data_IF_460314493178
#
_entry.id   IF_460314493178
#
_cell.length_a   1.000
_cell.length_b   1.000
_cell.length_c   1.000
_cell.angle_alpha   90.00
_cell.angle_beta   90.00
_cell.angle_gamma   90.00
#
_symmetry.space_group_name_H-M   'P 1'
#
loop_
_entity.id
_entity.type
_entity.pdbx_description
1 polymer ?
#
# COMPACT_ATOMS: atom_id res chain seq x y z
N UNK A 1 16.62 -2.34 31.49
CA UNK A 1 16.15 -2.22 30.03
C UNK A 1 14.89 -1.90 30.35
N UNK A 2 14.35 -0.53 29.23
CA UNK A 2 13.13 -0.17 29.49
C UNK A 2 12.20 -0.99 28.62
N UNK A 3 11.23 -0.82 28.78
CA UNK A 3 10.31 -1.68 27.89
C UNK A 3 9.31 -0.61 26.85
N UNK A 4 8.42 -1.46 26.06
CA UNK A 4 7.24 -0.80 25.42
C UNK A 4 6.42 -1.89 25.13
N UNK A 5 5.21 -1.00 25.22
CA UNK A 5 3.77 -2.47 24.25
C UNK A 5 4.21 -2.14 23.19
N UNK A 6 4.04 -3.21 22.68
CA UNK A 6 4.05 -4.08 21.30
C UNK A 6 3.14 -5.17 20.87
N UNK A 7 1.72 -4.96 19.64
CA UNK A 7 0.94 -5.81 19.37
C UNK A 7 1.55 -7.31 18.58
N UNK A 8 1.91 -8.25 19.15
CA UNK A 8 2.08 -9.68 18.35
C UNK A 8 1.08 -11.04 18.27
N UNK A 9 1.67 -11.14 16.76
CA UNK A 9 1.23 -12.32 16.35
C UNK A 9 1.99 -13.49 17.15
N UNK A 10 0.76 -14.22 18.25
CA UNK A 10 1.55 -15.26 19.44
C UNK A 10 1.41 -16.58 18.83
N UNK A 11 0.52 -16.44 17.61
CA UNK A 11 -0.14 -17.75 16.76
C UNK A 11 -1.05 -17.42 15.76
N UNK A 12 -1.08 -18.55 14.37
CA UNK A 12 -2.07 -18.56 13.58
C UNK A 12 -3.58 -18.64 14.47
N UNK A 13 -4.55 -17.99 13.44
CA UNK A 13 -5.51 -18.42 13.29
C UNK A 13 -6.40 -18.16 15.18
N UNK A 14 -5.66 -16.97 15.46
CA UNK A 14 -6.35 -16.72 16.99
C UNK A 14 -6.04 -14.99 16.87
N UNK A 15 -6.98 -14.82 17.88
CA UNK A 15 -6.20 -13.01 18.10
C UNK A 15 -4.59 -12.80 18.64
N UNK A 16 -4.53 -11.23 18.21
CA UNK A 16 -3.33 -10.50 18.14
C UNK A 16 -3.21 -10.13 20.34
N UNK A 17 -2.00 -10.36 20.66
CA UNK A 17 -1.58 -9.69 22.10
C UNK A 17 -1.07 -9.12 22.04
N UNK A 18 -1.06 -8.21 23.01
CA UNK A 18 -0.59 -7.15 23.63
C UNK A 18 0.56 -7.82 24.84
N UNK A 19 1.78 -7.28 24.44
CA UNK A 19 2.82 -7.64 25.26
C UNK A 19 3.76 -6.31 25.56
N UNK A 20 4.70 -6.83 26.73
CA UNK A 20 6.04 -5.54 26.71
C UNK A 20 7.16 -6.01 26.18
N UNK A 21 7.32 -5.79 25.14
CA UNK A 21 8.87 -6.14 24.66
C UNK A 21 10.03 -5.20 24.89
N UNK A 22 11.69 -5.18 25.09
CA UNK A 22 12.24 -4.69 25.18
C UNK A 22 12.55 -3.72 23.87
N UNK A 23 12.52 -1.89 24.57
CA UNK A 23 12.58 -0.97 23.38
C UNK A 23 14.10 -1.12 22.65
N UNK A 24 13.80 -1.20 21.22
CA UNK A 24 14.98 -1.46 20.26
C UNK A 24 15.81 -0.10 20.61
N UNK A 25 17.44 -0.59 20.34
CA UNK A 25 18.50 -0.11 20.49
C UNK A 25 18.77 0.30 19.19
N UNK A 26 19.37 1.58 18.75
CA UNK A 26 20.63 1.68 17.52
C UNK A 26 22.04 1.07 17.76
N UNK A 27 21.69 -0.14 17.26
CA UNK A 27 23.21 -0.60 17.66
C UNK A 27 24.16 -1.01 16.49
N UNK A 28 23.99 -0.72 15.41
CA UNK A 28 24.33 -0.94 14.26
C UNK A 28 24.61 1.11 13.91
N UNK A 29 25.52 1.09 13.00
CA UNK A 29 26.31 2.53 12.50
C UNK A 29 24.92 3.17 11.34
N UNK A 30 23.90 2.08 10.98
CA UNK A 30 23.00 2.65 10.46
C UNK A 30 21.71 2.35 10.73
N UNK A 31 21.51 1.80 12.01
CA UNK A 31 20.04 2.00 12.84
C UNK A 31 19.52 3.02 12.71
N UNK A 32 18.31 2.89 12.67
CA UNK A 32 17.52 4.46 13.26
C UNK A 32 16.11 3.86 13.99
N UNK A 33 15.66 4.25 15.62
CA UNK A 33 14.84 3.85 15.93
C UNK A 33 13.81 5.13 15.81
N UNK A 34 12.14 4.47 15.29
CA UNK A 34 11.13 5.20 15.36
C UNK A 34 10.34 5.39 16.31
N UNK A 35 10.12 6.08 16.73
CA UNK A 35 8.64 6.13 17.95
C UNK A 35 7.32 6.43 16.95
N UNK A 36 6.85 5.42 16.94
CA UNK A 36 5.69 5.74 16.38
C UNK A 36 4.78 6.27 16.57
N UNK A 37 4.24 7.42 15.69
CA UNK A 37 3.01 8.11 15.90
C UNK A 37 1.73 7.82 15.27
N UNK A 38 1.74 7.04 14.27
CA UNK A 38 0.83 5.75 13.55
C UNK A 38 1.35 4.97 12.55
N UNK A 39 0.40 3.70 12.52
CA UNK A 39 0.41 2.64 12.15
C UNK A 39 -0.67 2.14 11.27
N UNK A 40 -0.28 1.59 9.89
CA UNK A 40 -1.50 1.49 9.20
C UNK A 40 -2.01 0.42 9.33
N UNK A 41 -3.19 -0.25 9.45
CA UNK A 41 -3.87 -1.33 9.37
C UNK A 41 -4.35 -1.71 8.10
N UNK A 42 -3.85 -3.29 7.63
CA UNK A 42 -3.70 -3.84 5.86
C UNK A 42 -4.57 -5.18 5.83
N UNK A 43 -5.19 -4.98 4.97
CA UNK A 43 -6.13 -6.59 4.65
C UNK A 43 -4.40 -7.78 5.30
N UNK A 44 -3.22 -7.62 4.80
CA UNK A 44 -2.32 -8.07 4.97
C UNK A 44 -2.32 -8.66 6.22
N UNK A 45 -2.88 -8.30 7.37
CA UNK A 45 -2.31 -8.26 8.71
C UNK A 45 -3.13 -9.33 8.60
N UNK A 46 -4.73 -9.49 8.05
CA UNK A 46 -5.83 -10.41 8.32
C UNK A 46 -5.19 -11.32 7.48
N UNK A 47 -4.99 -11.61 6.68
CA UNK A 47 -3.87 -12.85 5.58
C UNK A 47 -2.86 -13.43 6.68
N UNK A 48 -1.95 -12.38 7.48
CA UNK A 48 -1.15 -13.07 8.03
C UNK A 48 -1.90 -14.03 9.40
N UNK A 49 -2.80 -13.46 9.90
CA UNK A 49 -3.29 -13.85 10.97
C UNK A 49 -4.23 -15.32 10.63
N UNK A 50 -4.44 -15.40 9.13
CA UNK A 50 -5.07 -16.47 8.35
C UNK A 50 -4.19 -17.56 8.35
N UNK A 51 -2.70 -17.26 8.11
CA UNK A 51 -1.56 -17.91 8.49
C UNK A 51 -0.93 -18.26 7.11
N UNK A 52 -1.92 -17.24 5.87
CA UNK A 52 -1.34 -17.52 4.84
C UNK A 52 0.43 -17.04 4.33
N UNK A 53 0.79 -16.55 5.70
CA UNK A 53 2.08 -16.04 5.04
C UNK A 53 3.07 -16.64 5.72
N UNK A 54 2.61 -17.96 6.60
CA UNK A 54 3.46 -19.04 7.70
C UNK A 54 4.78 -19.30 6.90
N UNK A 55 4.06 -20.12 5.65
CA UNK A 55 5.44 -20.80 5.03
C UNK A 55 6.44 -19.56 4.45
N UNK A 56 6.03 -18.25 3.57
CA UNK A 56 6.46 -17.25 3.56
C UNK A 56 7.43 -16.26 3.89
N UNK A 57 6.89 -16.00 5.55
CA UNK A 57 7.54 -14.91 5.77
C UNK A 57 8.46 -15.75 6.75
N UNK A 58 8.92 -17.04 6.92
CA UNK A 58 9.80 -17.51 7.78
C UNK A 58 10.11 -16.84 9.00
N UNK A 59 9.34 -16.22 10.08
CA UNK A 59 9.34 -15.48 11.11
C UNK A 59 8.95 -16.69 11.96
N UNK A 60 9.57 -16.15 13.37
CA UNK A 60 10.17 -17.20 14.37
C UNK A 60 8.27 -16.53 15.19
N UNK A 61 7.44 -16.82 15.63
CA UNK A 61 6.39 -16.26 16.75
C UNK A 61 6.95 -16.32 18.16
N UNK A 62 6.30 -15.11 18.93
CA UNK A 62 5.77 -14.54 18.27
C UNK A 62 6.65 -13.09 18.29
N UNK A 63 6.10 -12.37 17.29
CA UNK A 63 6.71 -11.69 16.57
C UNK A 63 5.60 -10.38 16.55
N UNK A 64 6.30 -9.15 16.59
CA UNK A 64 5.04 -8.09 16.13
C UNK A 64 4.98 -7.53 14.96
N UNK A 65 3.66 -7.26 14.56
CA UNK A 65 3.11 -7.16 13.09
C UNK A 65 2.96 -5.54 13.02
N UNK A 66 2.61 -5.19 11.46
CA UNK A 66 2.65 -3.58 11.58
C UNK A 66 3.52 -3.35 10.58
N UNK A 67 3.09 -3.29 9.01
CA UNK A 67 4.37 -2.67 8.10
C UNK A 67 4.10 -1.13 7.68
N UNK A 68 2.69 -0.54 7.71
CA UNK A 68 2.77 0.53 7.34
C UNK A 68 2.99 2.11 8.47
N UNK A 69 4.12 2.42 8.23
CA UNK A 69 4.43 3.13 9.98
C UNK A 69 4.98 4.58 9.17
N UNK A 70 4.61 5.27 10.36
CA UNK A 70 5.25 7.08 10.24
C UNK A 70 5.38 7.35 12.12
N UNK A 71 6.22 8.05 12.21
CA UNK A 71 6.64 8.22 13.56
C UNK A 71 7.87 10.08 13.48
N UNK A 72 8.65 9.80 14.92
CA UNK A 72 9.90 10.26 14.74
C UNK A 72 11.10 9.96 14.88
N UNK A 73 12.28 10.29 14.61
CA UNK A 73 13.42 9.57 15.21
C UNK A 73 13.45 9.74 16.81
N UNK A 74 13.71 8.37 16.79
CA UNK A 74 14.04 8.29 18.77
C UNK A 74 15.77 8.29 19.05
N UNK A 75 16.18 7.59 17.94
CA UNK A 75 17.46 7.69 18.01
C UNK A 75 18.58 7.25 16.58
N UNK A 76 19.41 7.53 16.75
CA UNK A 76 20.19 6.78 15.30
C UNK A 76 21.62 6.28 15.43
N UNK A 77 22.05 5.91 14.65
CA UNK A 77 23.08 4.98 14.39
C UNK A 77 23.91 6.01 14.48
N UNK A 78 25.40 5.47 14.53
CA UNK A 78 26.70 6.89 14.27
C UNK A 78 26.72 7.33 12.95
N UNK A 79 26.48 6.15 11.67
CA UNK A 79 26.71 6.56 10.55
C UNK A 79 25.46 7.39 9.56
N UNK A 80 24.11 7.13 10.78
CA UNK A 80 23.22 7.98 10.11
C UNK A 80 23.36 9.72 9.62
N UNK A 81 23.34 9.86 8.16
CA UNK A 81 23.83 10.92 8.13
C UNK A 81 22.53 11.96 7.26
N UNK A 82 21.25 11.33 6.73
CA UNK A 82 20.32 11.49 6.35
C UNK A 82 18.19 12.16 7.20
N UNK A 83 19.23 11.92 8.20
CA UNK A 83 18.23 12.14 9.60
C UNK A 83 17.94 12.44 10.95
N UNK A 84 17.44 13.59 11.67
CA UNK A 84 18.51 13.78 13.49
C UNK A 84 16.89 13.04 13.97
N UNK A 85 17.15 12.92 15.71
CA UNK A 85 16.47 12.58 16.20
C UNK A 85 15.46 13.97 16.61
N UNK A 86 14.41 13.38 16.09
CA UNK A 86 12.94 15.01 16.33
C UNK A 86 12.56 14.91 14.86
N UNK A 87 13.52 14.57 13.89
CA UNK A 87 12.52 14.35 12.55
C UNK A 87 11.18 13.77 12.41
N UNK A 88 10.36 13.77 11.72
CA UNK A 88 9.15 13.37 10.87
C UNK A 88 9.69 12.29 10.06
N UNK A 89 9.11 11.41 9.71
CA UNK A 89 9.28 10.13 8.79
C UNK A 89 8.23 9.64 8.64
N UNK A 90 8.56 9.25 7.30
CA UNK A 90 7.47 8.17 7.23
C UNK A 90 8.47 6.82 6.95
N UNK A 91 8.64 5.09 6.82
CA UNK A 91 9.30 4.17 7.11
C UNK A 91 8.86 3.53 5.73
N UNK A 92 9.63 3.49 4.57
CA UNK A 92 9.31 2.42 3.67
C UNK A 92 9.81 1.27 4.54
N UNK A 93 8.86 0.36 3.47
CA UNK A 93 8.15 -0.85 4.77
C UNK A 93 9.61 -2.46 4.60
N UNK A 94 10.30 -1.97 3.42
CA UNK A 94 11.65 -2.63 3.70
C UNK A 94 12.78 -2.25 4.08
N UNK A 95 13.71 -2.75 4.63
CA UNK A 95 14.89 -2.74 5.17
C UNK A 95 15.65 -3.34 4.12
N UNK A 96 16.59 -2.76 3.19
CA UNK A 96 17.13 -2.76 1.73
C UNK A 96 18.69 -2.74 1.51
N UNK A 97 19.42 -3.71 1.06
CA UNK A 97 20.93 -4.23 1.38
C UNK A 97 21.93 -2.67 0.83
N UNK A 98 20.99 -2.37 -0.36
CA UNK A 98 22.02 -0.74 -0.92
C UNK A 98 22.95 -1.41 -1.87
N UNK A 99 22.97 -2.88 -2.31
CA UNK A 99 24.36 -3.03 -2.42
C UNK A 99 24.47 -4.11 -4.07
N UNK A 100 23.17 -4.76 -3.73
CA UNK A 100 22.67 -5.51 -4.78
C UNK A 100 22.01 -4.89 -6.37
N UNK A 101 21.89 -5.63 -7.59
CA UNK A 101 21.53 -5.03 -8.40
C UNK A 101 20.29 -3.84 -8.61
N UNK A 102 19.40 -4.41 -7.78
CA UNK A 102 18.03 -3.89 -7.95
C UNK A 102 18.07 -2.69 -6.81
N UNK A 103 19.28 -2.37 -5.89
CA UNK A 103 19.05 -1.05 -5.24
C UNK A 103 19.93 0.01 -5.48
N UNK A 104 20.88 -0.57 -6.75
CA UNK A 104 21.44 0.04 -7.41
C UNK A 104 21.16 0.95 -8.29
N UNK A 105 20.33 0.10 -8.90
CA UNK A 105 18.76 0.50 -10.14
C UNK A 105 18.16 1.58 -9.94
N UNK A 106 17.39 1.53 -8.27
CA UNK A 106 16.77 2.48 -7.38
C UNK A 106 15.22 1.45 -7.73
N UNK A 107 15.45 0.35 -7.55
CA UNK A 107 14.47 -0.33 -7.93
C UNK A 107 14.03 -1.37 -6.84
N UNK A 108 14.58 -0.70 -5.15
CA UNK A 108 15.07 -1.58 -4.38
C UNK A 108 14.16 -2.40 -3.58
N UNK A 109 12.16 -2.43 -4.15
CA UNK A 109 11.47 -3.34 -3.99
C UNK A 109 12.18 -5.30 -4.01
N UNK A 110 13.02 -5.29 -5.39
CA UNK A 110 13.44 -6.25 -5.26
C UNK A 110 14.72 -6.37 -4.91
N UNK A 111 14.86 -6.02 -3.89
CA UNK A 111 16.44 -6.12 -3.17
C UNK A 111 16.49 -7.71 -2.59
N UNK A 112 17.75 -8.42 -2.78
CA UNK A 112 17.69 -9.91 -3.07
C UNK A 112 17.42 -10.07 -1.62
N UNK A 113 18.35 -9.24 -0.53
CA UNK A 113 18.25 -9.11 1.07
C UNK A 113 17.74 -8.46 1.67
N UNK A 114 16.79 -8.38 1.52
CA UNK A 114 15.87 -7.47 2.04
C UNK A 114 14.91 -8.19 3.55
N UNK A 115 14.57 -7.15 4.23
CA UNK A 115 13.54 -7.72 5.35
C UNK A 115 12.29 -6.76 5.69
N UNK A 116 11.41 -7.31 5.89
CA UNK A 116 10.23 -6.37 5.94
C UNK A 116 9.33 -6.38 7.22
N UNK A 117 9.75 -5.51 7.62
CA UNK A 117 9.46 -5.42 9.61
C UNK A 117 7.46 -5.33 9.60
N UNK A 118 6.84 -5.96 10.27
CA UNK A 118 5.58 -6.63 10.27
C UNK A 118 4.90 -7.86 9.87
N UNK A 119 6.16 -8.25 8.29
CA UNK A 119 5.81 -9.51 8.29
C UNK A 119 7.08 -10.43 8.06
N UNK A 120 8.25 -10.62 8.24
CA UNK A 120 9.34 -11.23 8.39
C UNK A 120 10.29 -10.79 9.69
N UNK A 121 9.80 -9.55 10.20
CA UNK A 121 10.42 -8.67 11.48
C UNK A 121 9.79 -8.10 12.18
N UNK A 122 9.99 -7.62 13.48
CA UNK A 122 9.34 -6.67 14.31
C UNK A 122 9.26 -5.63 13.19
N UNK A 123 7.31 -5.51 13.37
CA UNK A 123 6.75 -3.62 12.85
C UNK A 123 6.39 -3.31 13.71
N UNK A 124 5.80 -2.40 13.35
CA UNK A 124 5.13 -1.23 14.41
C UNK A 124 4.15 -0.81 14.81
N UNK A 125 3.34 -1.79 15.00
CA UNK A 125 2.25 -2.04 16.05
C UNK A 125 2.95 -2.00 17.41
N UNK A 126 3.54 -0.22 17.93
CA UNK A 126 4.23 -0.72 19.45
C UNK A 126 4.41 0.54 19.29
N UNK A 127 5.25 1.15 20.69
CA UNK A 127 5.77 2.50 20.80
C UNK A 127 6.54 2.51 20.02
N UNK A 128 7.74 1.91 19.59
CA UNK A 128 8.92 2.19 18.60
C UNK A 128 9.17 1.13 17.75
N UNK A 129 9.60 1.59 16.65
CA UNK A 129 10.27 0.19 15.85
C UNK A 129 11.72 0.60 15.09
N UNK A 130 12.26 -0.65 15.23
CA UNK A 130 13.60 -0.44 14.55
C UNK A 130 13.77 -0.52 12.68
N UNK A 131 14.28 0.24 12.25
CA UNK A 131 15.03 0.41 10.72
C UNK A 131 16.07 0.48 10.41
N UNK A 132 16.44 1.06 9.44
CA UNK A 132 17.52 1.81 8.52
C UNK A 132 17.22 3.05 8.53
N UNK A 133 18.40 3.59 8.04
CA UNK A 133 18.53 4.83 7.58
C UNK A 133 18.61 5.12 5.88
N UNK A 134 18.44 3.58 5.45
CA UNK A 134 18.12 3.62 3.96
C UNK A 134 16.42 3.45 3.98
N UNK A 135 15.33 3.32 5.09
CA UNK A 135 14.29 3.32 4.84
C UNK A 135 13.42 4.30 5.20
N UNK A 136 14.39 5.21 5.83
CA UNK A 136 13.06 6.80 6.06
C UNK A 136 13.37 7.57 5.18
N UNK A 137 12.43 8.10 4.94
CA UNK A 137 11.93 9.09 4.51
C UNK A 137 11.30 10.30 5.10
N UNK A 138 12.49 11.53 5.42
CA UNK A 138 11.45 12.33 6.08
C UNK A 138 10.36 13.44 5.39
N UNK A 139 9.21 13.73 5.90
CA UNK A 139 8.33 13.97 5.45
C UNK A 139 7.98 15.69 5.89
N UNK A 140 6.96 16.19 4.82
CA UNK A 140 7.43 17.71 5.03
C UNK A 140 6.62 18.17 6.93
N UNK A 141 7.02 19.05 7.25
CA UNK A 141 6.39 19.60 8.73
C UNK A 141 5.16 19.70 8.71
N UNK A 142 4.53 20.25 6.98
CA UNK A 142 3.02 20.45 7.26
C UNK A 142 2.23 19.10 7.87
N UNK A 143 2.69 17.78 7.82
CA UNK A 143 2.43 16.74 7.20
C UNK A 143 2.69 15.76 9.13
N UNK A 144 1.28 15.33 9.29
CA UNK A 144 1.45 14.73 10.33
C UNK A 144 1.70 13.15 10.32
N UNK A 145 2.56 12.44 11.49
CA UNK A 145 2.63 10.72 11.07
C UNK A 145 1.55 10.01 11.12
N UNK A 146 0.77 10.16 12.00
CA UNK A 146 -0.53 9.62 12.03
C UNK A 146 -1.58 9.60 10.68
N UNK A 147 -1.11 10.74 10.23
CA UNK A 147 -1.94 11.03 8.79
C UNK A 147 -1.57 10.65 7.96
N UNK A 148 -0.46 10.18 7.82
CA UNK A 148 0.27 9.71 6.51
C UNK A 148 1.18 8.06 6.52
N UNK A 149 0.74 7.23 7.86
CA UNK A 149 1.51 6.40 8.29
C UNK A 149 0.88 4.88 6.89
N UNK A 150 -0.44 4.83 6.48
CA UNK A 150 -0.93 4.39 5.46
C UNK A 150 0.03 4.70 4.01
N UNK A 151 0.43 5.49 3.91
CA UNK A 151 0.96 5.86 2.57
C UNK A 151 2.04 5.13 2.79
N UNK A 152 2.66 4.29 3.63
CA UNK A 152 4.12 3.65 3.75
C UNK A 152 4.07 2.51 3.34
N UNK A 153 3.04 1.63 2.71
CA UNK A 153 2.67 0.76 2.64
C UNK A 153 1.48 0.96 1.42
N UNK A 154 0.39 0.77 1.51
CA UNK A 154 -1.14 1.02 0.67
C UNK A 154 -0.55 2.25 -0.37
N UNK A 155 -0.84 3.32 0.31
CA UNK A 155 -0.03 4.53 -0.50
C UNK A 155 1.20 4.40 -1.80
N UNK A 156 2.03 3.96 -1.22
CA UNK A 156 3.12 3.08 -2.15
C UNK A 156 2.65 2.28 -2.96
N UNK A 157 2.20 1.05 -2.94
CA UNK A 157 1.54 0.38 -3.77
C UNK A 157 0.83 1.05 -4.88
N UNK A 158 -0.36 1.76 -4.35
CA UNK A 158 -1.07 2.45 -5.32
C UNK A 158 -0.32 3.93 -6.13
N UNK A 159 0.84 4.12 -5.14
CA UNK A 159 1.35 4.68 -6.29
C UNK A 159 2.44 4.38 -7.30
N UNK A 160 2.92 3.35 -7.21
CA UNK A 160 3.94 2.54 -8.11
C UNK A 160 3.22 1.43 -9.21
N UNK A 161 1.98 1.23 -8.96
CA UNK A 161 1.30 0.74 -9.88
C UNK A 161 0.92 2.21 -10.88
N UNK A 162 -0.19 3.35 -10.10
CA UNK A 162 -0.14 4.38 -11.00
C UNK A 162 0.72 5.01 -11.54
N UNK A 163 2.07 4.94 -11.08
CA UNK A 163 3.23 5.75 -11.71
C UNK A 163 3.85 4.65 -13.41
N UNK A 164 3.30 3.32 -12.76
CA UNK A 164 3.77 2.68 -14.09
C UNK A 164 2.63 2.72 -14.80
N UNK A 165 1.58 2.95 -15.26
CA UNK A 165 0.41 3.13 -15.83
C UNK A 165 0.75 4.03 -15.95
N UNK A 166 0.71 5.38 -15.80
CA UNK A 166 0.72 7.07 -16.33
C UNK A 166 1.41 7.07 -17.64
N UNK A 167 2.89 6.00 -17.49
CA UNK A 167 3.85 6.23 -18.48
C UNK A 167 3.50 5.56 -19.87
N UNK A 168 2.20 5.18 -20.01
CA UNK A 168 1.22 4.61 -21.27
C UNK A 168 0.33 5.22 -21.77
N UNK A 169 -0.20 6.28 -20.55
CA UNK A 169 -1.82 7.08 -20.73
C UNK A 169 -1.17 8.81 -21.38
N UNK A 170 -2.21 9.25 -22.43
CA UNK A 170 -2.24 10.11 -22.69
C UNK A 170 -3.67 11.26 -22.59
N UNK A 171 -3.62 12.42 -22.98
CA UNK A 171 -4.90 13.13 -22.62
C UNK A 171 -6.31 12.44 -23.36
N UNK A 172 -6.25 11.80 -24.52
CA UNK A 172 -7.22 11.00 -25.12
C UNK A 172 -7.54 9.50 -24.49
N UNK A 173 -6.65 8.72 -23.80
CA UNK A 173 -6.90 7.30 -22.95
C UNK A 173 -7.96 7.74 -21.90
N UNK A 174 -8.19 6.36 -21.76
CA UNK A 174 -8.94 6.03 -20.72
C UNK A 174 -8.25 5.10 -19.76
N UNK A 175 -8.61 5.56 -18.35
CA UNK A 175 -8.02 4.45 -17.28
C UNK A 175 -8.91 3.86 -16.70
N UNK A 176 -8.96 2.52 -16.14
CA UNK A 176 -9.96 1.90 -15.10
C UNK A 176 -9.10 1.71 -14.02
N UNK A 177 -9.82 2.23 -13.08
CA UNK A 177 -9.18 2.01 -11.85
C UNK A 177 -10.80 0.48 -10.94
N UNK A 178 -10.47 -0.77 -10.54
CA UNK A 178 -11.02 -1.54 -10.13
C UNK A 178 -11.00 -1.80 -8.28
N UNK A 179 -11.83 -1.10 -7.95
CA UNK A 179 -11.94 -1.18 -6.49
C UNK A 179 -11.64 0.26 -5.95
N UNK A 180 -12.23 1.03 -4.87
CA UNK A 180 -12.07 2.42 -4.71
C UNK A 180 -11.93 2.33 -3.04
N UNK A 181 -11.69 1.22 -2.51
CA UNK A 181 -11.35 1.04 -1.06
C UNK A 181 -9.48 2.23 -0.80
N UNK A 182 -9.16 1.34 -0.10
CA UNK A 182 -8.29 1.38 0.82
C UNK A 182 -6.85 1.48 -0.15
N UNK A 183 -6.56 0.93 -0.85
CA UNK A 183 -5.49 1.57 -1.86
C UNK A 183 -6.28 2.25 -3.28
N UNK A 184 -7.26 1.68 -3.61
CA UNK A 184 -7.43 2.38 -5.08
C UNK A 184 -8.11 3.94 -5.02
N UNK A 185 -8.43 4.53 -3.50
CA UNK A 185 -8.96 5.94 -3.27
C UNK A 185 -7.57 6.69 -3.55
N UNK A 186 -6.60 5.87 -3.01
CA UNK A 186 -5.03 6.74 -3.31
C UNK A 186 -4.74 6.83 -4.31
N UNK A 187 -4.60 5.53 -5.38
CA UNK A 187 -4.08 5.38 -6.61
C UNK A 187 -4.93 6.57 -7.79
N UNK A 188 -6.40 6.48 -7.38
CA UNK A 188 -7.30 7.67 -8.02
C UNK A 188 -6.60 8.78 -8.00
N UNK A 189 -6.42 9.13 -6.97
CA UNK A 189 -5.52 10.70 -6.30
C UNK A 189 -4.04 10.41 -7.13
N UNK A 190 -3.55 9.83 -7.11
CA UNK A 190 -1.98 9.43 -7.98
C UNK A 190 -2.23 9.89 -8.95
N UNK A 191 -3.35 9.07 -10.11
CA UNK A 191 -3.38 9.48 -11.47
C UNK A 191 -4.01 10.55 -11.61
N UNK A 192 -4.59 11.36 -11.03
CA UNK A 192 -5.60 12.17 -11.15
C UNK A 192 -4.00 13.56 -11.22
N UNK A 193 -2.70 12.94 -10.33
CA UNK A 193 -1.90 13.97 -10.08
C UNK A 193 -1.08 14.04 -11.21
N UNK A 194 -0.26 12.87 -11.81
CA UNK A 194 0.33 12.41 -12.46
C UNK A 194 -0.19 12.09 -13.80
N UNK A 195 -1.48 12.16 -14.53
CA UNK A 195 -1.51 11.61 -16.18
C UNK A 195 -2.80 12.23 -16.44
N UNK A 196 -2.60 12.42 -17.96
CA UNK A 196 -3.63 13.56 -18.17
C UNK A 196 -4.68 12.71 -18.70
N UNK A 197 -5.33 11.63 -18.60
CA UNK A 197 -5.56 10.21 -18.98
C UNK A 197 -7.49 10.62 -18.00
N UNK A 198 -8.38 10.22 -18.37
CA UNK A 198 -9.82 10.02 -18.21
C UNK A 198 -9.73 8.81 -16.86
N UNK A 199 -10.56 9.28 -16.13
CA UNK A 199 -10.53 8.04 -14.60
C UNK A 199 -11.93 7.59 -14.71
N UNK A 200 -11.60 6.25 -14.77
CA UNK A 200 -13.27 5.52 -15.07
C UNK A 200 -13.01 4.57 -13.42
N UNK A 201 -14.17 4.36 -12.71
CA UNK A 201 -13.81 4.01 -11.38
C UNK A 201 -14.75 2.88 -11.29
N UNK A 202 -14.02 1.48 -10.84
CA UNK A 202 -15.86 0.87 -11.02
C UNK A 202 -15.42 0.00 -9.14
N UNK A 203 -16.73 0.39 -8.28
CA UNK A 203 -16.26 -0.32 -7.17
C UNK A 203 -17.88 -1.22 -6.94
N UNK A 204 -18.20 -2.05 -5.99
CA UNK A 204 -19.07 -2.82 -5.74
C UNK A 204 -20.12 -1.78 -4.58
N UNK A 205 -19.45 -0.81 -3.99
CA UNK A 205 -19.92 -0.02 -3.15
C UNK A 205 -20.03 1.25 -3.17
N UNK A 206 -21.69 1.86 -3.62
CA UNK A 206 -21.69 3.23 -3.81
C UNK A 206 -21.27 4.15 -3.63
N UNK A 207 -21.31 3.86 -1.71
CA UNK A 207 -20.32 5.55 -1.68
C UNK A 207 -18.99 5.48 -1.86
N UNK A 208 -18.18 4.09 -2.26
CA UNK A 208 -16.92 4.30 -2.31
C UNK A 208 -16.93 4.64 -4.02
N UNK A 209 -17.50 4.32 -4.76
CA UNK A 209 -17.86 5.25 -6.04
C UNK A 209 -18.16 7.10 -6.03
N UNK A 210 -18.95 7.43 -5.26
CA UNK A 210 -19.58 8.57 -4.49
C UNK A 210 -17.82 9.28 -4.10
N UNK A 211 -17.23 8.81 -3.60
CA UNK A 211 -16.23 9.12 -2.96
C UNK A 211 -14.97 9.30 -4.07
N UNK A 212 -14.86 7.96 -4.88
CA UNK A 212 -13.93 8.30 -6.13
C UNK A 212 -14.26 9.22 -6.80
N UNK A 213 -15.77 9.55 -7.61
CA UNK A 213 -15.64 10.79 -8.06
C UNK A 213 -15.46 11.84 -7.46
N UNK A 214 -15.68 11.88 -5.66
CA UNK A 214 -15.06 13.67 -5.42
C UNK A 214 -14.12 14.02 -5.38
N UNK A 215 -12.96 12.87 -5.54
CA UNK A 215 -11.78 12.97 -5.18
C UNK A 215 -10.71 13.16 -6.80
N UNK A 216 -11.33 12.74 -7.62
CA UNK A 216 -10.83 12.81 -8.97
C UNK A 216 -11.23 12.41 -9.85
N UNK A 217 -11.93 11.27 -9.79
CA UNK A 217 -12.44 10.04 -10.87
C UNK A 217 -13.58 10.95 -11.85
N UNK A 218 -13.19 10.79 -13.68
CA UNK A 218 -14.30 11.37 -13.86
C UNK A 218 -15.45 10.73 -14.53
N UNK A 219 -15.77 9.44 -14.49
CA UNK A 219 -16.51 8.35 -13.99
C UNK A 219 -17.05 7.78 -13.14
N UNK A 220 -17.83 6.85 -12.58
CA UNK A 220 -18.18 6.11 -11.09
C UNK A 220 -19.14 5.13 -11.93
N UNK A 221 -18.58 3.94 -11.63
CA UNK A 221 -19.74 2.35 -12.02
C UNK A 221 -19.81 1.84 -10.53
N UNK A 222 -21.09 1.40 -10.71
CA UNK A 222 -21.24 0.25 -9.58
C UNK A 222 -21.44 -1.22 -10.24
N UNK A 223 -20.77 -1.51 -9.58
CA UNK A 223 -20.40 -3.32 -9.61
C UNK A 223 -21.82 -3.47 -9.72
N UNK A 224 -22.77 -3.25 -10.27
CA UNK A 224 -24.11 -4.66 -9.91
C UNK A 224 -24.82 -5.61 -11.21
N UNK A 225 -23.13 -6.00 -11.54
CA UNK A 225 -23.79 -7.39 -12.74
C UNK A 225 -23.16 -6.45 -14.21
N UNK A 226 -23.75 -4.96 -14.94
CA UNK A 226 -23.18 -4.25 -15.75
C UNK A 226 -22.15 -3.46 -16.47
N UNK A 227 -21.16 -3.77 -15.36
CA UNK A 227 -20.25 -2.75 -15.07
C UNK A 227 -19.24 -2.98 -16.18
N UNK A 228 -19.34 -4.33 -16.93
CA UNK A 228 -18.25 -4.56 -18.03
C UNK A 228 -18.96 -3.39 -19.12
N UNK A 229 -20.23 -3.55 -19.40
CA UNK A 229 -20.99 -2.82 -20.39
C UNK A 229 -21.13 -1.63 -20.53
N UNK A 230 -21.16 -0.84 -19.36
CA UNK A 230 -21.15 0.60 -18.82
C UNK A 230 -19.86 0.92 -19.14
N UNK A 231 -18.59 0.31 -18.53
CA UNK A 231 -17.37 0.73 -19.25
C UNK A 231 -17.01 0.17 -20.29
N UNK A 232 -17.55 0.11 -21.37
CA UNK A 232 -17.14 -0.36 -22.87
C UNK A 232 -18.43 0.92 -23.28
N UNK A 233 -19.29 1.46 -22.70
CA UNK A 233 -19.98 2.32 -23.44
C UNK A 233 -19.09 3.89 -23.07
N UNK A 234 -18.64 3.95 -22.14
CA UNK A 234 -18.18 5.21 -21.71
C UNK A 234 -16.13 5.02 -22.26
N UNK A 235 -15.91 4.08 -23.14
CA UNK A 235 -15.31 3.94 -23.68
C UNK A 235 -15.12 3.38 -25.46
N UNK A 236 -16.29 4.35 -25.87
CA UNK A 236 -17.14 4.28 -27.42
C UNK A 236 -16.40 2.80 -27.74
N UNK A 237 -16.77 1.61 -27.17
CA UNK A 237 -16.96 -0.01 -27.27
C UNK A 237 -15.25 -0.07 -27.46
N UNK A 238 -14.72 0.40 -27.08
CA UNK A 238 -13.44 0.13 -27.36
C UNK A 238 -12.47 -0.80 -26.12
N UNK A 239 -12.85 -0.20 -25.29
CA UNK A 239 -12.25 -0.69 -24.05
C UNK A 239 -11.36 0.20 -23.17
N UNK A 240 -10.59 0.21 -22.36
CA UNK A 240 -9.73 1.15 -22.23
C UNK A 240 -8.33 0.92 -22.14
N UNK A 241 -7.49 1.80 -22.31
CA UNK A 241 -5.80 1.55 -22.39
C UNK A 241 -5.12 1.29 -21.68
N UNK A 242 -5.30 1.49 -20.31
CA UNK A 242 -4.93 0.94 -18.87
C UNK A 242 -5.97 0.42 -17.51
N UNK A 243 -6.04 -0.62 -17.32
CA UNK A 243 -6.84 -0.96 -16.46
C UNK A 243 -6.01 -1.36 -14.72
N UNK A 244 -6.16 -0.58 -13.65
CA UNK A 244 -5.54 -1.31 -12.49
C UNK A 244 -6.59 -2.08 -11.63
N UNK A 245 -6.16 -2.88 -11.28
CA UNK A 245 -6.92 -3.69 -10.23
C UNK A 245 -6.02 -4.24 -8.90
N UNK A 246 -6.95 -3.12 -7.74
CA UNK A 246 -7.02 -3.26 -6.30
C UNK A 246 -7.80 -4.34 -5.56
N UNK A 247 -8.05 -5.04 -6.67
CA UNK A 247 -9.49 -5.74 -6.10
C UNK A 247 -8.21 -7.30 -6.34
N UNK A 248 -8.48 -8.19 -7.04
CA UNK A 248 -8.05 -9.13 -7.53
C UNK A 248 -8.61 -10.26 -6.90
N UNK A 249 -9.71 -10.13 -6.46
CA UNK A 249 -10.49 -11.36 -6.08
C UNK A 249 -11.82 -10.87 -6.93
N UNK A 250 -12.97 -12.10 -6.42
CA UNK A 250 -14.31 -12.03 -6.41
C UNK A 250 -15.08 -11.70 -8.10
N UNK A 251 -14.20 -12.17 -9.52
CA UNK A 251 -14.19 -11.71 -10.64
C UNK A 251 -13.79 -11.05 -10.89
N UNK A 252 -13.32 -9.86 -10.51
CA UNK A 252 -12.60 -8.69 -10.89
C UNK A 252 -11.86 -8.77 -11.91
N UNK A 253 -10.96 -9.78 -11.87
CA UNK A 253 -9.58 -9.88 -12.98
C UNK A 253 -10.31 -10.39 -14.07
N UNK A 254 -11.27 -11.38 -14.48
CA UNK A 254 -12.11 -11.78 -15.69
C UNK A 254 -12.93 -10.68 -16.07
N UNK A 255 -13.86 -9.93 -15.36
CA UNK A 255 -14.53 -8.84 -15.93
C UNK A 255 -13.41 -7.48 -16.48
N UNK A 256 -12.09 -7.12 -15.87
CA UNK A 256 -11.15 -6.31 -16.33
C UNK A 256 -10.51 -6.59 -17.38
N UNK A 257 -10.38 -7.87 -17.60
CA UNK A 257 -9.89 -7.98 -19.27
C UNK A 257 -10.76 -7.90 -20.40
N UNK A 258 -12.17 -8.06 -19.62
CA UNK A 258 -13.23 -7.64 -20.64
C UNK A 258 -13.32 -6.06 -21.55
N UNK A 259 -13.05 -5.40 -19.70
CA UNK A 259 -12.86 -4.07 -20.08
C UNK A 259 -11.97 -3.03 -20.57
N UNK A 260 -10.84 -4.00 -21.09
CA UNK A 260 -9.67 -3.70 -21.39
C UNK A 260 -9.65 -3.75 -22.93
N UNK A 261 -8.91 -2.82 -23.64
CA UNK A 261 -8.84 -2.56 -25.22
C UNK A 261 -7.59 -3.70 -25.85
N UNK A 262 -7.69 -3.54 -27.46
CA UNK A 262 -6.53 -4.49 -27.88
C UNK A 262 -4.98 -3.58 -27.25
N UNK A 263 -3.95 -4.29 -27.36
CA UNK A 263 -2.73 -3.44 -26.90
C UNK A 263 -2.68 -3.02 -25.43
N UNK A 264 -3.74 -3.22 -24.50
CA UNK A 264 -3.78 -2.52 -23.54
C UNK A 264 -2.96 -3.17 -22.32
N UNK A 265 -2.86 -2.44 -20.95
CA UNK A 265 -2.22 -2.71 -19.88
C UNK A 265 -3.12 -3.15 -18.73
N UNK A 266 -2.98 -4.33 -18.65
CA UNK A 266 -3.94 -4.88 -17.20
C UNK A 266 -2.75 -4.80 -15.99
N UNK A 267 -3.07 -3.66 -15.01
CA UNK A 267 -2.21 -3.84 -13.72
C UNK A 267 -2.86 -4.48 -12.91
N UNK A 268 -2.01 -5.63 -12.36
CA UNK A 268 -2.38 -6.59 -10.99
C UNK A 268 -2.20 -6.14 -9.60
N UNK A 269 -2.93 -5.85 -8.73
CA UNK A 269 -2.20 -5.17 -7.51
C UNK A 269 -2.96 -5.84 -6.45
N UNK A 270 -4.40 -6.17 -6.73
CA UNK A 270 -4.76 -7.02 -5.51
C UNK A 270 -4.58 -8.40 -5.91
N UNK A 271 -4.74 -9.15 -5.18
CA UNK A 271 -4.73 -10.72 -5.11
C UNK A 271 -5.79 -11.24 -4.52
N UNK A 272 -6.11 -12.56 -4.79
CA UNK A 272 -7.09 -13.18 -4.04
C UNK A 272 -7.67 -14.87 -5.19
N UNK A 273 -7.29 -14.35 -6.02
CA UNK A 273 -8.10 -15.40 -7.24
C UNK A 273 -6.68 -15.42 -7.85
N UNK A 274 -7.02 -16.81 -8.96
CA UNK A 274 -6.05 -16.81 -10.31
C UNK A 274 -6.98 -16.01 -11.38
N UNK A 275 -5.58 -15.76 -12.23
CA UNK A 275 -5.81 -15.28 -13.35
C UNK A 275 -5.97 -16.52 -14.73
N UNK A 276 -6.53 -16.73 -14.98
CA UNK A 276 -7.60 -17.90 -16.02
C UNK A 276 -7.77 -17.12 -17.64
N UNK A 277 -6.63 -16.83 -18.59
CA UNK A 277 -6.97 -16.42 -19.47
C UNK A 277 -6.35 -17.46 -20.55
N UNK A 278 -7.31 -17.49 -21.67
CA UNK A 278 -6.57 -18.56 -22.54
C UNK A 278 -5.39 -17.78 -23.62
N UNK A 279 -3.90 -18.58 -24.03
CA UNK A 279 -2.83 -17.65 -24.39
C UNK A 279 -3.23 -17.29 -26.11
N UNK A 280 -4.55 -17.56 -26.20
CA UNK A 280 -4.85 -16.81 -27.64
C UNK A 280 -5.28 -15.75 -27.57
N UNK A 281 -6.22 -15.38 -26.35
CA UNK A 281 -6.71 -13.94 -25.96
C UNK A 281 -5.43 -12.96 -25.71
N UNK A 282 -4.62 -13.63 -25.44
CA UNK A 282 -3.49 -12.91 -25.08
C UNK A 282 -2.53 -12.66 -26.23
N UNK A 283 -2.36 -13.20 -27.42
CA UNK A 283 -1.74 -12.92 -28.32
C UNK A 283 -2.71 -12.10 -29.61
N UNK A 284 -3.92 -12.77 -29.82
CA UNK A 284 -4.68 -11.98 -30.54
C UNK A 284 -5.37 -10.29 -30.45
N UNK A 285 -4.90 -10.44 -28.98
CA UNK A 285 -5.49 -8.58 -28.28
C UNK A 285 -4.22 -8.02 -28.27
N UNK A 286 -3.18 -8.71 -27.85
CA UNK A 286 -1.77 -8.16 -27.78
C UNK A 286 -1.69 -7.42 -26.33
N UNK A 287 -2.10 -8.00 -25.51
CA UNK A 287 -2.45 -7.41 -24.05
C UNK A 287 -1.21 -7.90 -23.44
N UNK A 288 -1.08 -6.87 -22.16
CA UNK A 288 -0.05 -6.95 -21.33
C UNK A 288 -0.31 -7.14 -19.87
N UNK A 289 -0.26 -8.42 -19.46
CA UNK A 289 -0.89 -8.17 -17.64
C UNK A 289 0.41 -8.35 -16.92
N UNK A 290 0.74 -7.39 -16.13
CA UNK A 290 1.75 -6.52 -15.15
C UNK A 290 1.19 -6.80 -13.77
N UNK A 291 2.25 -7.64 -13.14
CA UNK A 291 2.15 -7.58 -11.57
C UNK A 291 2.95 -6.13 -10.92
N UNK A 292 2.58 -5.99 -10.05
CA UNK A 292 2.73 -4.70 -9.14
C UNK A 292 3.00 -4.96 -7.61
N UNK A 293 4.39 -4.43 -7.24
CA UNK A 293 4.37 -4.79 -5.45
C UNK A 293 4.96 -3.97 -4.82
N UNK A 294 4.33 -3.74 -3.97
CA UNK A 294 5.34 -2.87 -2.82
C UNK A 294 5.33 -1.17 -4.11
N UNK A 295 6.48 -0.67 -3.73
CA UNK A 295 7.34 0.19 -4.34
C UNK A 295 8.63 0.29 -4.18
N UNK A 296 9.08 0.90 -4.51
CA UNK A 296 10.32 1.57 -4.25
C UNK A 296 11.00 2.70 -3.39
N UNK A 297 11.54 2.94 -2.58
CA UNK A 297 12.43 3.98 -2.04
C UNK A 297 11.82 5.57 -2.88
N UNK A 298 12.06 5.65 -3.90
CA UNK A 298 11.74 6.88 -4.68
C UNK A 298 10.44 7.00 -5.12
N UNK A 299 9.54 5.95 -4.99
CA UNK A 299 8.33 5.98 -5.48
C UNK A 299 7.63 6.72 -3.82
N UNK A 300 8.40 6.25 -2.64
CA UNK A 300 7.57 6.76 -1.44
C UNK A 300 8.23 8.31 -1.41
N UNK A 301 9.32 8.63 -1.85
CA UNK A 301 9.86 10.04 -1.61
C UNK A 301 8.54 11.23 -2.64
N UNK A 302 8.60 10.25 -4.11
CA UNK A 302 7.61 11.23 -4.72
C UNK A 302 6.25 10.88 -4.59
N UNK A 303 5.77 9.84 -3.95
CA UNK A 303 4.12 10.01 -3.45
C UNK A 303 4.15 11.23 -2.51
N UNK A 304 5.03 10.91 -1.23
CA UNK A 304 5.29 11.86 -0.12
C UNK A 304 5.37 13.86 -0.78
N UNK A 305 5.98 13.74 -1.55
CA UNK A 305 5.97 14.72 -2.30
C UNK A 305 4.64 15.20 -2.82
N UNK A 306 3.86 14.77 -3.12
CA UNK A 306 2.17 14.92 -3.84
C UNK A 306 1.00 14.84 -2.42
N UNK A 307 1.39 14.28 -1.24
CA UNK A 307 1.04 14.35 0.10
C UNK A 307 1.32 15.88 0.30
N UNK A 308 2.34 16.45 0.63
CA UNK A 308 2.81 17.52 0.72
C UNK A 308 2.32 19.23 0.18
N UNK A 309 1.50 18.56 -1.28
CA UNK A 309 1.51 19.59 -2.12
C UNK A 309 -0.66 19.50 -1.72
N UNK A 310 -0.59 18.45 -0.53
CA UNK A 310 -2.54 18.14 -1.05
C UNK A 310 -2.89 17.73 -2.27
N UNK A 311 -2.25 17.02 -3.01
CA UNK A 311 -2.22 16.60 -4.13
C UNK A 311 -2.99 15.17 -3.80
N UNK A 312 -2.33 14.14 -2.13
CA UNK A 312 -2.82 12.80 -1.94
C UNK A 312 -3.16 13.19 -0.64
N UNK A 313 -4.59 13.01 -0.01
CA UNK A 313 -4.82 12.63 1.09
C UNK A 313 -5.50 11.04 1.88
N UNK A 314 -5.72 11.25 3.09
CA UNK A 314 -5.75 9.93 3.16
C UNK A 314 -7.03 9.96 3.93
N UNK A 315 -8.11 9.69 3.65
CA UNK A 315 -9.44 9.02 4.30
C UNK A 315 -9.07 8.15 5.84
N UNK A 316 -8.76 8.40 6.94
CA UNK A 316 -8.58 7.85 8.29
C UNK A 316 -9.42 7.43 9.45
N UNK A 317 -9.56 6.64 9.78
CA UNK A 317 -9.88 6.37 10.95
C UNK A 317 -8.90 5.90 12.30
N UNK A 318 -8.60 6.67 13.27
CA UNK A 318 -7.66 6.43 14.33
C UNK A 318 -8.53 5.30 15.33
N UNK A 319 -7.31 4.57 15.57
CA UNK A 319 -7.58 4.09 16.77
C UNK A 319 -6.44 4.15 18.13
N UNK A 320 -6.83 4.08 18.99
CA UNK A 320 -5.71 4.13 20.17
C UNK A 320 -4.73 2.35 19.84
N UNK A 321 -3.45 2.15 20.18
CA UNK A 321 -2.76 0.94 20.05
C UNK A 321 -3.26 0.19 20.78
N UNK A 322 -4.28 0.30 22.02
CA UNK A 322 -4.98 -0.69 23.16
C UNK A 322 -5.94 -0.78 22.35
N UNK A 323 -6.86 -0.12 21.25
CA UNK A 323 -7.87 -0.48 20.49
C UNK A 323 -7.64 -1.59 18.93
N UNK A 324 -6.22 -1.98 19.17
CA UNK A 324 -5.73 -2.74 18.64
C UNK A 324 -6.63 -3.92 17.48
N UNK A 325 -7.75 -4.64 18.61
CA UNK A 325 -8.22 -5.72 18.01
C UNK A 325 -9.49 -5.63 17.04
N UNK A 326 -10.19 -4.04 17.89
CA UNK A 326 -11.02 -3.00 17.48
C UNK A 326 -11.16 -2.92 15.70
N UNK A 327 -9.64 -2.42 15.67
CA UNK A 327 -9.26 -1.94 14.37
C UNK A 327 -9.17 -2.89 13.37
N UNK A 328 -8.96 -4.34 14.05
CA UNK A 328 -8.98 -5.41 12.70
C UNK A 328 -9.84 -5.94 12.39
N UNK A 329 -11.25 -6.28 13.60
CA UNK A 329 -12.20 -6.45 13.77
C UNK A 329 -13.22 -5.49 12.64
N UNK A 330 -13.09 -3.87 13.08
CA UNK A 330 -13.57 -3.19 11.39
C UNK A 330 -12.90 -3.41 10.43
N UNK A 331 -12.07 -3.84 10.16
CA UNK A 331 -11.49 -3.69 8.93
C UNK A 331 -11.87 -5.26 8.14
N UNK A 332 -11.36 -6.15 9.21
CA UNK A 332 -12.33 -7.78 8.35
C UNK A 332 -13.94 -7.51 8.33
N UNK A 333 -14.45 -6.76 8.97
CA UNK A 333 -15.95 -6.58 8.88
C UNK A 333 -16.32 -5.54 7.78
N UNK A 334 -15.44 -5.13 7.11
CA UNK A 334 -15.63 -4.06 5.85
C UNK A 334 -16.42 -2.27 6.48
N UNK A 335 -16.08 -2.31 7.57
CA UNK A 335 -16.69 -1.07 8.55
C UNK A 335 -15.57 0.17 8.08
N UNK A 336 -14.31 -0.12 7.94
CA UNK A 336 -13.42 0.93 7.68
C UNK A 336 -13.99 1.91 6.31
N UNK A 337 -14.11 3.26 6.44
CA UNK A 337 -13.62 4.06 5.02
C UNK A 337 -12.28 4.33 4.89
N UNK A 338 -11.67 4.00 4.00
CA UNK A 338 -10.06 4.86 3.42
C UNK A 338 -9.06 3.74 4.50
N UNK A 339 -8.54 4.26 5.46
CA UNK A 339 -7.63 3.09 6.21
C UNK A 339 -7.50 3.69 7.41
N UNK A 340 -7.30 2.62 8.31
CA UNK A 340 -7.28 2.32 9.61
C UNK A 340 -6.06 2.86 10.06
N UNK A 341 -5.72 3.57 11.52
CA UNK A 341 -4.73 3.78 12.02
C UNK A 341 -4.49 3.70 13.68
N UNK A 342 -3.41 2.71 13.93
CA UNK A 342 -3.44 3.09 15.01
C UNK A 342 -2.08 4.03 15.81
N UNK A 343 -2.47 4.69 16.87
CA UNK A 343 -1.57 5.34 17.35
C UNK A 343 -1.34 5.14 18.98
N UNK A 344 -0.04 4.80 19.33
CA UNK A 344 0.27 4.66 20.39
C UNK A 344 0.22 5.23 21.39
#
# INVERSE_FOLDING_TARGET
MSTMRAVQVVGYHQNLEMTEVAVPEATGPFDVIVRIGGAGVCRTDLHILEGQWEEKSGVTLPYTIGHENAGWVHAIGSAVTNVAEGDKVIVHPLITCGLCRACRSGDDVHCENSSFPGINTDGGYADYLKTSARSVVRIDDSLEPSDVAALADAGLTAYHAAAKAARRLTPRDRCVVIGAGGLGHIGIQVLKAISPAKLIVVDRNPDAVKLAVSIGADHGVVAEGRQVEEVLELTDGNGAEVLIDFVGEGGATAEGLRMLRQAGDYHVVGYGENIDVPTIDIISREINIIGNLVGSYNDLCDLMALAARGAVTLHTAKYALDDFQRAIDDLANGRIRGRAILTP
#
